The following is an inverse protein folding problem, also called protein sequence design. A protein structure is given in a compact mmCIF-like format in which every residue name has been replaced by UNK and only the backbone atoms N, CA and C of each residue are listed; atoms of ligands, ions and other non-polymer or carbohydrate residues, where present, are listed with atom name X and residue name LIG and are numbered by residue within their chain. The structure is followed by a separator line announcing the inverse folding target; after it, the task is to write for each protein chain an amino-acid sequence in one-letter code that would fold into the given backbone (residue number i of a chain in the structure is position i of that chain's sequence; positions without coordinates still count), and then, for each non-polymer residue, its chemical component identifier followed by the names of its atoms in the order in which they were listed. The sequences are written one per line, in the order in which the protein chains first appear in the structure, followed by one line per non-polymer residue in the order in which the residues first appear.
data_IF_052140414301
#
_entry.id   IF_052140414301
#
_cell.length_a   1.000
_cell.length_b   1.000
_cell.length_c   1.000
_cell.angle_alpha   90.00
_cell.angle_beta   90.00
_cell.angle_gamma   90.00
#
_symmetry.space_group_name_H-M   'P 1'
#
loop_
_entity.id
_entity.type
_entity.pdbx_description
1 polymer ?
#
# COMPACT_ATOMS: atom_id res chain seq x y z
N UNK A 1 -17.99 -5.25 9.76
CA UNK A 1 -18.16 -5.63 8.15
C UNK A 1 -16.82 -4.26 7.93
N UNK A 2 -17.17 -3.09 8.41
CA UNK A 2 -15.87 -2.16 7.99
C UNK A 2 -15.13 -1.70 8.29
N UNK A 3 -14.54 -2.53 9.37
CA UNK A 3 -13.52 -2.79 10.03
C UNK A 3 -12.65 -4.16 9.13
N UNK A 4 -12.94 -4.82 8.74
CA UNK A 4 -12.48 -5.84 7.94
C UNK A 4 -11.93 -5.90 6.29
N UNK A 5 -13.40 -4.92 5.52
CA UNK A 5 -13.44 -4.48 4.39
C UNK A 5 -12.43 -3.35 4.53
N UNK A 6 -12.14 -2.01 4.87
CA UNK A 6 -11.29 -1.52 4.70
C UNK A 6 -10.01 -1.98 5.04
N UNK A 7 -9.60 -2.75 5.61
CA UNK A 7 -8.03 -3.56 5.94
C UNK A 7 -7.95 -4.36 4.36
N UNK A 8 -8.91 -4.67 4.34
CA UNK A 8 -8.88 -5.84 2.78
C UNK A 8 -9.10 -4.69 1.95
N UNK A 9 -9.58 -4.19 1.52
CA UNK A 9 -9.58 -2.98 0.64
C UNK A 9 -7.73 -2.16 0.50
N UNK A 10 -7.46 -2.13 1.27
CA UNK A 10 -6.00 -1.31 1.20
C UNK A 10 -4.85 -2.27 0.94
N UNK A 11 -5.04 -3.73 1.40
CA UNK A 11 -3.87 -4.72 0.96
C UNK A 11 -4.25 -5.17 -0.12
N UNK A 12 -5.55 -5.53 -0.88
CA UNK A 12 -5.16 -5.68 -2.20
C UNK A 12 -4.75 -4.84 -2.94
N UNK A 13 -5.10 -3.44 -3.17
CA UNK A 13 -4.36 -2.59 -3.57
C UNK A 13 -2.80 -2.82 -3.66
N UNK A 14 -1.97 -2.74 -2.45
CA UNK A 14 -0.65 -3.19 -1.74
C UNK A 14 -0.52 -4.01 -2.63
N UNK A 15 -0.91 -5.24 -2.46
CA UNK A 15 -0.60 -6.79 -3.55
C UNK A 15 -0.71 -6.37 -4.85
N UNK A 16 -1.71 -5.78 -5.34
CA UNK A 16 -1.80 -5.51 -6.99
C UNK A 16 -0.95 -4.59 -6.96
N UNK A 17 -0.90 -3.43 -7.06
CA UNK A 17 0.34 -2.44 -7.11
C UNK A 17 1.72 -2.75 -7.16
N UNK A 18 2.03 -3.81 -6.13
CA UNK A 18 3.41 -4.00 -5.70
C UNK A 18 3.60 -5.43 -7.03
N UNK A 19 2.76 -5.98 -6.92
CA UNK A 19 3.12 -7.17 -8.03
C UNK A 19 3.22 -6.56 -9.80
N UNK A 20 2.13 -5.77 -9.77
CA UNK A 20 2.09 -4.74 -11.17
C UNK A 20 3.41 -4.30 -11.17
N UNK A 21 3.94 -3.63 -10.37
CA UNK A 21 5.20 -2.59 -10.08
C UNK A 21 6.49 -3.93 -10.34
N UNK A 22 6.36 -4.60 -9.91
CA UNK A 22 7.46 -6.11 -10.07
C UNK A 22 7.75 -6.27 -11.93
N UNK A 23 6.16 -6.74 -12.14
CA UNK A 23 6.75 -7.29 -13.81
C UNK A 23 6.65 -5.68 -14.59
N UNK A 24 7.00 -4.46 -14.10
CA UNK A 24 7.03 -3.72 -15.11
C UNK A 24 8.27 -3.51 -15.94
N UNK A 25 9.16 -3.68 -15.20
CA UNK A 25 10.39 -3.41 -16.46
C UNK A 25 10.46 -4.45 -17.49
N UNK A 26 10.66 -5.96 -16.65
CA UNK A 26 10.76 -7.05 -17.42
C UNK A 26 9.42 -7.36 -18.68
N UNK A 27 8.40 -6.98 -18.05
CA UNK A 27 7.21 -6.78 -19.16
C UNK A 27 6.90 -6.05 -20.20
N UNK A 28 7.86 -4.93 -19.68
CA UNK A 28 8.26 -3.73 -21.14
C UNK A 28 9.33 -3.94 -21.59
N UNK A 29 10.01 -4.82 -21.32
CA UNK A 29 11.53 -5.01 -22.02
C UNK A 29 11.94 -4.37 -23.87
N UNK A 30 10.79 -5.29 -24.22
CA UNK A 30 10.94 -4.99 -25.77
C UNK A 30 10.57 -3.34 -26.31
N UNK A 31 9.89 -2.57 -25.39
CA UNK A 31 9.60 -1.11 -25.11
C UNK A 31 10.54 -0.27 -24.94
N UNK A 32 11.44 -0.76 -23.70
CA UNK A 32 12.56 -0.08 -23.10
C UNK A 32 13.64 0.29 -24.64
N UNK A 33 13.42 -1.21 -24.97
CA UNK A 33 14.64 -1.20 -25.68
C UNK A 33 14.50 -0.30 -27.71
N UNK A 34 13.23 0.03 -27.48
CA UNK A 34 12.92 0.34 -28.87
C UNK A 34 12.86 1.98 -28.69
N UNK A 35 12.59 2.63 -27.80
CA UNK A 35 11.72 4.01 -27.05
C UNK A 35 12.62 4.70 -26.07
N UNK A 36 13.67 5.51 -26.12
CA UNK A 36 14.12 6.35 -24.85
C UNK A 36 13.03 7.08 -23.80
N UNK A 37 13.12 6.02 -22.97
CA UNK A 37 11.98 6.60 -21.71
C UNK A 37 12.06 6.22 -20.46
N UNK A 38 12.81 7.30 -19.63
CA UNK A 38 13.58 6.93 -18.29
C UNK A 38 12.58 5.71 -17.57
N UNK A 39 13.22 4.48 -17.05
CA UNK A 39 12.84 3.16 -16.64
C UNK A 39 11.95 3.73 -15.18
N UNK A 40 11.60 4.53 -14.56
CA UNK A 40 11.24 4.88 -13.27
C UNK A 40 9.89 4.76 -13.94
N UNK A 41 9.77 5.71 -14.58
CA UNK A 41 8.40 5.53 -15.67
C UNK A 41 7.60 4.62 -15.05
N UNK A 42 8.11 2.86 -15.95
CA UNK A 42 6.91 1.63 -15.96
C UNK A 42 7.18 1.34 -14.40
N UNK A 43 7.42 1.28 -13.16
CA UNK A 43 7.03 1.59 -11.94
C UNK A 43 5.68 1.81 -11.52
N UNK A 44 6.11 3.27 -11.74
CA UNK A 44 5.27 4.40 -10.85
C UNK A 44 3.70 4.35 -11.99
N UNK A 45 4.00 4.03 -13.58
CA UNK A 45 2.58 3.95 -14.56
C UNK A 45 1.74 3.19 -13.37
N UNK A 46 2.25 1.66 -13.54
CA UNK A 46 1.78 0.58 -12.82
C UNK A 46 0.60 0.75 -12.05
N UNK A 47 1.72 1.09 -11.07
CA UNK A 47 0.73 1.73 -9.50
C UNK A 47 -0.31 2.78 -9.80
N UNK A 48 -0.08 3.74 -10.28
CA UNK A 48 -1.17 4.86 -10.39
C UNK A 48 -2.09 4.01 -11.36
N UNK A 49 -1.79 2.77 -12.29
CA UNK A 49 -3.19 2.49 -12.96
C UNK A 49 -3.85 1.64 -11.89
N UNK A 50 -3.34 1.01 -11.12
CA UNK A 50 -4.05 0.37 -9.48
C UNK A 50 -4.23 1.20 -9.12
N UNK A 51 -4.14 2.53 -8.33
CA UNK A 51 -4.93 3.41 -7.92
C UNK A 51 -6.12 3.50 -8.26
N UNK A 52 -6.44 3.30 -9.79
CA UNK A 52 -7.95 3.97 -10.51
C UNK A 52 -8.44 2.42 -9.89
N UNK A 53 -8.18 0.93 -9.84
CA UNK A 53 -9.06 0.07 -9.06
C UNK A 53 -8.90 0.52 -7.69
N UNK A 54 -8.47 1.07 -7.19
CA UNK A 54 -8.52 1.06 -5.41
C UNK A 54 -9.97 2.30 -5.76
N UNK A 55 -9.06 3.44 -6.42
CA UNK A 55 -10.51 4.46 -6.06
C UNK A 55 -12.02 4.08 -6.90
N UNK A 56 -12.17 3.18 -7.37
CA UNK A 56 -13.39 2.17 -7.69
C UNK A 56 -13.20 1.17 -6.55
N UNK A 57 -12.49 0.67 -6.04
CA UNK A 57 -12.94 -0.16 -4.54
C UNK A 57 -13.54 0.53 -3.32
N UNK A 58 -13.20 2.15 -3.63
CA UNK A 58 -13.56 2.78 -2.53
C UNK A 58 -15.83 2.71 -2.70
N UNK A 59 -16.07 2.86 -3.81
CA UNK A 59 -17.53 2.74 -4.04
C UNK A 59 -18.05 1.48 -3.27
N UNK A 60 -17.80 0.43 -3.76
CA UNK A 60 -18.45 -0.92 -2.56
C UNK A 60 -18.48 -0.18 -0.92
N UNK A 61 -16.93 0.11 -0.69
CA UNK A 61 -17.06 0.51 0.82
C UNK A 61 -17.44 1.84 1.23
N UNK A 62 -17.89 2.72 0.65
CA UNK A 62 -18.33 3.82 1.14
C UNK A 62 -20.35 3.18 1.12
N UNK A 63 -20.74 2.19 0.09
CA UNK A 63 -21.99 1.67 0.14
C UNK A 63 -22.57 1.17 1.44
N UNK A 64 -21.29 0.56 1.86
CA UNK A 64 -21.39 -0.81 3.13
C UNK A 64 -21.58 0.07 4.16
N UNK A 65 -20.48 1.32 4.16
CA UNK A 65 -20.62 2.12 5.35
C UNK A 65 -21.84 2.36 5.50
N UNK A 66 -22.91 3.07 4.16
CA UNK A 66 -23.96 3.68 4.57
C UNK A 66 -25.23 2.70 5.16
N UNK A 67 -25.17 1.45 4.43
CA UNK A 67 -25.69 0.06 4.91
C UNK A 67 -25.64 -0.10 6.33
N UNK A 68 -24.66 0.14 6.75
CA UNK A 68 -23.93 -0.39 8.42
C UNK A 68 -24.70 0.85 9.18
N UNK A 69 -24.45 2.12 8.77
CA UNK A 69 -25.48 2.99 9.31
C UNK A 69 -24.38 3.95 10.38
N UNK A 70 -22.97 3.66 9.85
CA UNK A 70 -22.00 4.92 10.02
C UNK A 70 -22.21 6.11 9.69
N UNK A 71 -21.84 7.10 10.86
CA UNK A 71 -22.46 8.43 10.00
C UNK A 71 -21.64 8.80 9.58
N UNK A 72 -21.35 9.19 7.68
CA UNK A 72 -20.29 10.27 7.76
C UNK A 72 -19.78 11.23 7.84
N UNK A 73 -18.95 11.14 8.64
CA UNK A 73 -18.25 12.59 9.45
C UNK A 73 -17.29 13.76 8.28
N UNK A 74 -16.96 14.88 8.96
CA UNK A 74 -16.52 15.50 7.75
C UNK A 74 -14.63 14.87 7.79
N UNK A 75 -14.10 13.66 9.03
CA UNK A 75 -13.27 13.13 8.80
C UNK A 75 -12.58 12.39 7.32
N UNK A 76 -14.08 11.75 6.81
CA UNK A 76 -13.51 11.37 5.53
C UNK A 76 -13.31 12.05 4.14
N UNK A 77 -13.06 13.59 4.62
CA UNK A 77 -12.00 14.21 4.12
C UNK A 77 -10.22 13.63 4.00
N UNK A 78 -10.29 13.52 4.86
CA UNK A 78 -8.73 12.55 5.01
C UNK A 78 -8.41 11.70 4.92
N UNK A 79 -9.45 11.07 4.41
CA UNK A 79 -9.21 9.89 3.63
C UNK A 79 -8.23 10.18 2.51
N UNK A 80 -8.14 10.68 1.45
CA UNK A 80 -7.53 10.71 0.16
C UNK A 80 -5.66 11.03 0.79
N UNK A 81 -5.48 11.59 2.23
CA UNK A 81 -4.32 11.48 2.76
C UNK A 81 -3.42 10.20 3.00
N UNK A 82 -4.37 9.69 3.71
CA UNK A 82 -3.78 7.76 3.88
C UNK A 82 -3.68 7.28 2.23
N UNK A 83 -4.50 7.39 1.53
CA UNK A 83 -4.58 6.92 0.54
C UNK A 83 -3.26 7.22 -0.55
N UNK A 84 -3.03 8.75 -0.65
CA UNK A 84 -1.40 9.23 -1.23
C UNK A 84 -0.21 8.63 -0.41
N UNK A 85 -0.48 8.20 0.94
CA UNK A 85 0.30 7.45 1.57
C UNK A 85 0.51 5.73 1.12
N UNK A 86 -0.23 5.66 0.78
CA UNK A 86 -0.25 4.01 0.49
C UNK A 86 0.00 4.12 -1.10
N UNK A 87 0.04 4.73 -1.89
CA UNK A 87 0.24 4.48 -3.10
C UNK A 87 2.02 5.17 -3.31
N UNK A 88 2.03 6.17 -2.40
CA UNK A 88 3.61 6.21 -1.99
C UNK A 88 4.31 5.07 -1.84
N UNK A 89 4.11 4.43 -0.58
CA UNK A 89 4.60 3.52 -0.03
C UNK A 89 4.94 2.27 -1.22
N UNK A 90 3.82 2.01 -1.89
CA UNK A 90 3.43 0.94 -3.27
C UNK A 90 4.22 1.39 -4.34
N UNK A 91 4.71 2.82 -4.72
CA UNK A 91 5.62 2.94 -5.62
C UNK A 91 7.16 2.90 -4.83
N UNK A 92 7.25 2.75 -3.60
CA UNK A 92 8.84 2.74 -2.89
C UNK A 92 8.68 1.14 -3.03
N UNK A 93 8.04 -0.08 -3.02
CA UNK A 93 8.22 -1.34 -3.31
C UNK A 93 8.00 -1.69 -4.38
N UNK A 94 7.50 -1.16 -5.41
CA UNK A 94 7.39 -1.36 -6.71
C UNK A 94 8.94 -1.02 -7.60
N UNK A 95 9.47 0.02 -7.13
CA UNK A 95 10.94 0.11 -7.60
C UNK A 95 12.02 -0.66 -6.46
N UNK A 96 12.07 -1.03 -5.85
CA UNK A 96 12.69 -2.29 -5.24
C UNK A 96 12.21 -3.70 -6.06
N UNK A 97 11.14 -3.90 -5.94
CA UNK A 97 10.85 -5.54 -6.88
C UNK A 97 11.35 -5.50 -7.58
N UNK A 98 10.89 -4.07 -8.61
CA UNK A 98 11.03 -4.25 -10.33
C UNK A 98 12.86 -4.36 -10.44
N UNK A 99 13.12 -3.63 -9.46
CA UNK A 99 14.92 -3.84 -9.41
C UNK A 99 15.04 -5.29 -9.20
N UNK A 100 14.78 -6.07 -8.23
CA UNK A 100 15.06 -7.53 -7.72
C UNK A 100 15.10 -8.52 -9.11
N UNK A 101 13.46 -8.22 -9.71
CA UNK A 101 13.11 -9.12 -11.29
C UNK A 101 13.87 -9.06 -11.93
N UNK A 102 14.55 -7.91 -12.48
CA UNK A 102 15.50 -7.97 -13.10
C UNK A 102 16.49 -8.59 -13.07
N UNK A 103 17.38 -8.91 -11.78
CA UNK A 103 18.21 -9.87 -11.39
C UNK A 103 17.82 -11.05 -11.23
N UNK A 104 16.68 -11.47 -10.61
CA UNK A 104 16.15 -12.67 -10.14
C UNK A 104 14.71 -12.99 -10.74
N UNK A 105 14.79 -13.29 -11.39
CA UNK A 105 13.26 -13.94 -11.84
C UNK A 105 12.15 -14.69 -10.99
N UNK A 106 12.81 -15.35 -10.35
CA UNK A 106 11.78 -16.25 -9.44
C UNK A 106 11.71 -14.86 -8.50
N UNK A 107 11.54 -14.29 -8.08
CA UNK A 107 11.35 -12.71 -6.95
C UNK A 107 9.86 -12.65 -7.26
N UNK A 108 8.95 -12.84 -8.65
CA UNK A 108 7.56 -12.86 -8.66
C UNK A 108 7.44 -14.01 -7.66
N UNK A 109 7.79 -15.60 -7.68
CA UNK A 109 7.21 -16.47 -7.04
C UNK A 109 7.61 -16.29 -4.92
N UNK A 110 8.58 -16.04 -5.39
CA UNK A 110 8.93 -15.47 -4.10
C UNK A 110 7.92 -14.43 -3.33
N UNK A 111 7.85 -13.03 -3.90
CA UNK A 111 6.83 -12.17 -3.65
C UNK A 111 5.31 -13.00 -3.12
N UNK A 112 5.10 -13.16 -4.12
CA UNK A 112 3.76 -13.86 -4.05
C UNK A 112 3.54 -14.30 -2.49
N UNK A 113 4.31 -15.44 -2.37
CA UNK A 113 4.44 -15.82 -0.77
C UNK A 113 4.50 -14.95 0.52
N UNK A 114 6.04 -14.11 0.37
CA UNK A 114 6.08 -12.68 0.93
C UNK A 114 4.47 -11.74 1.32
N UNK A 115 4.29 -12.09 0.32
CA UNK A 115 2.75 -10.80 0.31
C UNK A 115 2.02 -11.67 0.83
N UNK A 116 1.40 -12.59 0.93
CA UNK A 116 0.44 -13.42 1.91
C UNK A 116 0.78 -13.58 3.36
N UNK A 117 2.17 -13.79 3.71
CA UNK A 117 2.57 -13.82 5.10
C UNK A 117 2.76 -12.46 5.66
N UNK A 118 2.74 -11.19 4.93
CA UNK A 118 2.42 -9.65 5.15
C UNK A 118 1.10 -9.34 5.64
N UNK A 119 0.47 -10.36 5.16
CA UNK A 119 -0.90 -9.84 5.07
C UNK A 119 -1.75 -10.68 6.16
N UNK A 120 -1.19 -11.66 6.90
CA UNK A 120 -1.39 -12.32 8.51
C UNK A 120 -0.84 -11.58 8.86
N UNK A 121 0.66 -11.41 8.88
CA UNK A 121 1.43 -10.29 9.65
C UNK A 121 0.22 -8.31 10.24
N UNK A 122 -0.08 -8.68 9.48
CA UNK A 122 -1.03 -7.30 9.37
C UNK A 122 -2.54 -7.51 9.93
N UNK A 123 -2.93 -6.67 11.07
CA UNK A 123 -4.13 -7.08 11.83
C UNK A 123 -5.47 -6.75 10.65
N UNK A 124 -5.07 -7.10 9.96
CA UNK A 124 -6.36 -6.95 8.99
C UNK A 124 -7.63 -7.64 9.43
N UNK A 125 -7.54 -8.96 9.75
CA UNK A 125 -8.87 -10.23 9.88
C UNK A 125 -8.82 -9.99 11.49
N UNK A 126 -8.25 -9.26 12.46
CA UNK A 126 -8.39 -9.29 13.83
C UNK A 126 -8.35 -7.91 14.43
N UNK A 127 -8.66 -7.55 15.71
CA UNK A 127 -8.69 -6.51 16.31
C UNK A 127 -6.88 -6.25 17.00
N UNK A 128 -6.93 -5.02 17.22
CA UNK A 128 -5.71 -4.54 17.84
C UNK A 128 -5.21 -5.14 19.28
N UNK A 129 -6.88 -5.45 20.11
CA UNK A 129 -6.91 -5.64 21.59
C UNK A 129 -6.67 -6.92 21.42
N UNK A 130 -6.47 -8.04 20.75
CA UNK A 130 -5.93 -9.58 20.91
C UNK A 130 -4.54 -9.69 20.74
N UNK A 131 -4.17 -8.73 20.89
CA UNK A 131 -2.40 -8.66 20.27
C UNK A 131 -1.70 -8.26 21.45
N UNK A 132 -0.85 -9.57 22.04
CA UNK A 132 -0.35 -9.18 23.36
C UNK A 132 0.90 -8.03 23.39
N UNK A 133 0.94 -7.08 24.42
CA UNK A 133 2.02 -6.37 24.49
C UNK A 133 3.69 -6.53 24.17
N UNK A 134 3.70 -7.58 24.24
CA UNK A 134 4.98 -7.70 23.79
C UNK A 134 5.33 -8.04 22.08
N UNK A 135 4.28 -8.18 21.29
CA UNK A 135 4.21 -8.10 19.82
C UNK A 135 3.98 -6.81 19.34
N UNK A 136 3.46 -6.18 20.24
CA UNK A 136 2.91 -4.96 19.43
C UNK A 136 4.01 -3.67 19.16
N UNK A 137 5.39 -3.74 19.41
CA UNK A 137 6.24 -3.35 19.17
C UNK A 137 6.98 -3.82 17.71
N UNK A 138 6.78 -5.36 16.90
CA UNK A 138 6.90 -5.74 15.84
C UNK A 138 5.74 -5.04 14.84
N UNK A 139 4.80 -5.33 15.12
CA UNK A 139 3.57 -4.13 14.68
C UNK A 139 3.57 -2.84 13.91
N UNK A 140 3.99 -2.20 15.21
CA UNK A 140 4.17 -0.74 15.15
C UNK A 140 5.57 -0.66 13.80
N UNK A 141 6.39 -1.80 13.63
CA UNK A 141 7.81 -1.38 12.66
C UNK A 141 7.02 -1.72 11.00
N UNK A 142 5.95 -2.20 11.03
CA UNK A 142 5.02 -2.79 9.75
C UNK A 142 4.41 -1.47 9.51
N UNK A 143 5.21 -0.96 8.15
CA UNK A 143 4.14 0.46 7.42
C UNK A 143 2.69 0.58 7.28
N UNK A 144 2.56 -0.95 6.35
CA UNK A 144 1.37 -1.39 5.85
C UNK A 144 0.09 -0.69 7.94
N UNK A 145 0.67 -1.24 8.56
CA UNK A 145 0.18 -1.05 9.54
C UNK A 145 -0.66 0.44 10.09
N UNK A 146 0.42 1.37 9.80
CA UNK A 146 0.10 2.76 10.15
C UNK A 146 -1.07 3.14 9.32
N UNK A 147 -0.85 2.46 8.00
CA UNK A 147 -1.65 3.15 6.78
C UNK A 147 -3.34 2.69 6.73
N UNK A 148 -3.29 1.55 7.56
CA UNK A 148 -4.57 0.95 7.25
C UNK A 148 -4.76 1.49 9.09
N UNK A 149 -4.25 1.53 10.16
CA UNK A 149 -5.13 2.41 11.07
C UNK A 149 -4.98 3.63 10.62
N UNK A 150 -4.44 4.39 9.64
CA UNK A 150 -5.09 5.78 9.44
C UNK A 150 -6.44 5.65 9.26
N UNK A 151 -6.47 5.13 7.51
CA UNK A 151 -8.03 4.90 7.19
C UNK A 151 -9.10 4.23 7.94
N UNK A 152 -8.42 3.49 8.79
CA UNK A 152 -9.74 3.14 10.01
C UNK A 152 -10.29 3.90 11.04
N UNK A 153 -9.20 4.76 11.78
CA UNK A 153 -9.68 6.38 12.49
C UNK A 153 -10.68 6.71 11.46
N UNK A 154 -10.28 7.54 10.46
CA UNK A 154 -11.30 7.93 9.54
C UNK A 154 -12.47 7.75 9.46
N UNK A 155 -12.21 6.53 8.70
CA UNK A 155 -13.76 5.55 8.07
C UNK A 155 -14.83 5.54 9.07
N UNK A 156 -14.24 4.51 10.32
CA UNK A 156 -14.85 4.08 10.99
C UNK A 156 -15.15 5.14 12.51
N UNK A 157 -14.37 5.77 12.92
CA UNK A 157 -14.19 6.58 13.98
C UNK A 157 -14.69 7.91 13.90
N UNK A 158 -14.65 8.56 12.28
CA UNK A 158 -15.22 9.57 12.02
C UNK A 158 -14.68 10.54 12.66
N UNK A 159 -13.12 10.44 13.18
CA UNK A 159 -12.29 11.35 14.11
C UNK A 159 -10.82 11.76 13.28
N UNK A 160 -10.99 13.28 13.61
CA UNK A 160 -9.25 13.74 12.73
C UNK A 160 -8.02 12.72 13.55
N UNK A 161 -7.56 11.85 12.77
CA UNK A 161 -6.13 11.32 13.60
C UNK A 161 -5.18 12.36 14.38
N UNK A 162 -4.67 11.88 15.84
CA UNK A 162 -3.48 12.25 16.04
C UNK A 162 -2.67 12.41 14.97
N UNK A 163 -1.68 13.96 15.76
CA UNK A 163 -0.84 14.22 14.33
C UNK A 163 0.65 13.79 14.59
N UNK A 164 0.62 12.60 15.66
CA UNK A 164 1.52 11.48 15.66
C UNK A 164 1.21 10.29 14.40
N UNK A 165 -0.05 10.10 14.33
CA UNK A 165 -0.56 9.15 13.27
C UNK A 165 -0.43 9.88 11.66
N UNK A 166 -0.16 11.35 11.55
CA UNK A 166 0.15 11.83 10.20
C UNK A 166 1.34 11.65 10.05
N UNK A 167 1.91 11.78 10.94
CA UNK A 167 3.68 11.72 10.89
C UNK A 167 4.08 10.15 10.49
N UNK A 168 3.51 9.58 11.39
CA UNK A 168 3.90 7.72 11.16
C UNK A 168 3.44 7.49 9.48
N UNK A 169 2.41 7.76 9.41
CA UNK A 169 1.69 7.89 7.40
C UNK A 169 2.57 8.22 6.52
N UNK A 170 3.17 9.15 6.75
CA UNK A 170 4.69 10.03 6.54
C UNK A 170 5.94 9.13 6.28
N UNK A 171 6.32 8.52 7.35
CA UNK A 171 7.50 8.02 7.84
C UNK A 171 7.12 6.56 6.87
N UNK A 172 6.19 6.28 6.91
CA UNK A 172 5.68 4.75 6.52
C UNK A 172 6.00 4.68 5.15
N UNK A 173 5.47 5.92 4.21
CA UNK A 173 5.35 6.00 3.04
C UNK A 173 6.64 6.21 2.44
N UNK A 174 7.09 7.46 3.07
CA UNK A 174 7.96 8.18 2.35
C UNK A 174 9.49 7.46 2.40
N UNK A 175 9.48 6.52 3.39
CA UNK A 175 11.44 5.48 4.14
C UNK A 175 11.44 4.67 3.02
N UNK A 176 9.88 3.72 2.32
CA UNK A 176 10.23 2.71 1.08
C UNK A 176 10.57 3.32 -0.05
N UNK A 177 9.68 4.82 -0.15
CA UNK A 177 9.73 5.39 -1.72
C UNK A 177 11.52 6.06 -1.31
N UNK A 178 11.74 6.64 -0.30
CA UNK A 178 13.27 7.18 -0.79
C UNK A 178 14.00 5.96 -1.04
N UNK A 179 14.12 4.64 -0.06
CA UNK A 179 15.07 3.55 0.18
C UNK A 179 15.00 3.10 -1.69
N UNK A 180 13.76 2.77 -2.01
CA UNK A 180 13.06 2.32 -3.55
C UNK A 180 13.77 3.38 -4.68
N UNK A 181 13.69 4.16 -4.64
CA UNK A 181 14.39 5.28 -5.67
C UNK A 181 15.80 5.53 -5.38
N UNK A 182 16.42 4.99 -4.17
CA UNK A 182 17.78 5.14 -4.66
C UNK A 182 18.62 3.37 -5.09
N UNK A 183 17.89 2.34 -4.76
CA UNK A 183 18.86 1.27 -5.14
C UNK A 183 17.45 1.13 -6.56
N UNK A 184 17.05 1.53 -6.99
CA UNK A 184 16.46 1.54 -8.81
C UNK A 184 17.68 2.81 -8.97
N UNK A 185 17.62 4.23 -8.60
CA UNK A 185 18.57 4.94 -9.50
C UNK A 185 19.89 4.14 -9.40
N UNK A 186 20.46 3.14 -8.23
CA UNK A 186 21.93 2.78 -8.68
C UNK A 186 22.15 1.39 -9.57
N UNK A 187 21.02 1.00 -9.85
CA UNK A 187 20.68 -0.01 -10.97
C UNK A 187 20.17 -0.08 -12.17
N UNK A 188 19.84 1.13 -12.56
CA UNK A 188 19.36 1.34 -13.95
C UNK A 188 20.67 1.30 -15.17
#
# INVERSE_FOLDING_TARGET
PLYLLSGIVCFNFFSEATTMGLQSIVGNAALITKVYVPKYIYPVSRVFSSAINLLLSLIPLLAVMLLTGTPIRPAILLLPFGLICLVGFCIGMGFVLSTLMVFFRDTQFLWGVVSMLWMYMTPIFYPESIIPAHYMTLYKCNPMYHIIRFVRIVLIEGVSPEPKAYALCLIASFVPLALGAIIFKKNQ
#
